data_IF_363211281648
#
_entry.id   IF_363211281648
#
_cell.length_a   1.000
_cell.length_b   1.000
_cell.length_c   1.000
_cell.angle_alpha   90.00
_cell.angle_beta   90.00
_cell.angle_gamma   90.00
#
_symmetry.space_group_name_H-M   'P 1'
#
loop_
_entity.id
_entity.type
_entity.pdbx_description
1 polymer ?
#
# COMPACT_ATOMS: atom_id res chain seq x y z
N UNK A 1 59.46 40.80 2.31
CA UNK A 1 60.75 39.88 2.06
C UNK A 1 60.29 38.83 1.30
N UNK A 2 59.92 39.04 -0.22
CA UNK A 2 59.41 37.84 -1.61
C UNK A 2 60.44 36.65 -1.10
N UNK A 3 60.34 35.42 -1.66
CA UNK A 3 60.41 34.32 -1.76
C UNK A 3 60.14 33.77 -2.74
N UNK A 4 60.50 33.23 -3.97
CA UNK A 4 60.11 32.77 -5.04
C UNK A 4 59.77 31.69 -5.07
N UNK A 5 58.88 30.84 -6.35
CA UNK A 5 58.73 29.79 -6.72
C UNK A 5 59.62 29.29 -7.33
N UNK A 6 60.71 28.14 -7.91
CA UNK A 6 61.29 27.01 -8.88
C UNK A 6 60.99 25.91 -8.31
N UNK A 7 60.63 25.27 -8.95
CA UNK A 7 60.77 23.52 -9.68
C UNK A 7 61.55 22.67 -8.69
N UNK A 8 61.26 21.64 -8.20
CA UNK A 8 61.93 20.20 -8.11
C UNK A 8 60.93 18.84 -8.87
N UNK A 9 61.05 18.47 -10.14
CA UNK A 9 60.51 17.74 -11.00
C UNK A 9 62.10 16.72 -10.43
N UNK A 10 60.99 15.72 -9.40
CA UNK A 10 61.98 13.97 -9.50
C UNK A 10 60.83 12.94 -9.91
N UNK A 11 60.90 12.52 -11.22
CA UNK A 11 60.68 10.93 -11.38
C UNK A 11 61.30 10.15 -10.55
N UNK A 12 59.54 9.46 -9.96
CA UNK A 12 59.54 8.16 -9.07
C UNK A 12 59.04 7.49 -10.02
N UNK A 13 59.48 6.60 -10.80
CA UNK A 13 58.71 5.24 -11.40
C UNK A 13 58.45 4.18 -10.22
N UNK A 14 57.39 4.12 -10.10
CA UNK A 14 57.55 3.24 -9.06
C UNK A 14 55.67 2.40 -9.69
N UNK A 15 56.17 1.13 -9.70
CA UNK A 15 55.55 0.05 -10.44
C UNK A 15 53.93 -0.20 -10.46
N UNK A 16 53.41 -0.05 -11.25
CA UNK A 16 51.48 -0.28 -11.15
C UNK A 16 51.70 -1.91 -10.28
N UNK A 17 51.25 -2.10 -9.22
CA UNK A 17 51.10 -3.29 -8.84
C UNK A 17 49.32 -2.78 -8.30
N UNK A 18 48.49 -2.80 -8.96
CA UNK A 18 47.26 -2.68 -9.12
C UNK A 18 46.45 -3.66 -7.71
N UNK A 19 46.57 -3.83 -6.28
CA UNK A 19 45.43 -4.54 -5.69
C UNK A 19 44.41 -3.75 -5.77
N UNK A 20 43.35 -3.64 -6.28
CA UNK A 20 41.97 -3.23 -6.18
C UNK A 20 41.88 -4.09 -5.05
N UNK A 21 41.85 -3.73 -3.69
CA UNK A 21 41.46 -4.08 -2.58
C UNK A 21 39.40 -4.33 -2.61
N UNK A 22 38.90 -4.66 -3.81
CA UNK A 22 37.44 -4.78 -3.77
C UNK A 22 37.40 -5.47 -1.87
N UNK A 23 36.93 -4.53 -0.72
CA UNK A 23 36.44 -4.56 0.21
C UNK A 23 35.47 -5.48 -0.33
N UNK A 24 35.39 -6.70 -0.48
CA UNK A 24 34.27 -7.46 -0.19
C UNK A 24 33.54 -6.95 1.65
N UNK A 25 32.92 -6.07 1.22
CA UNK A 25 31.68 -5.84 2.69
C UNK A 25 30.93 -6.91 2.43
N UNK A 26 30.85 -7.89 2.79
CA UNK A 26 30.20 -8.76 3.62
C UNK A 26 29.44 -7.87 4.88
N UNK A 27 28.44 -7.56 3.78
CA UNK A 27 27.22 -6.88 5.13
C UNK A 27 26.42 -7.95 5.36
N UNK A 28 26.64 -8.09 7.05
CA UNK A 28 25.76 -9.19 8.02
C UNK A 28 24.38 -8.83 7.33
N UNK A 29 23.46 -9.52 6.51
CA UNK A 29 22.38 -9.00 6.23
C UNK A 29 21.80 -8.62 7.53
N UNK A 30 21.24 -8.00 7.26
CA UNK A 30 20.33 -7.01 7.96
C UNK A 30 19.04 -8.42 8.48
N UNK A 31 18.12 -9.26 9.46
CA UNK A 31 17.56 -9.98 9.43
C UNK A 31 16.01 -8.69 10.23
N UNK A 32 14.57 -8.54 9.23
CA UNK A 32 13.72 -7.82 9.75
C UNK A 32 12.04 -9.08 9.51
N UNK A 33 11.11 -7.96 10.00
CA UNK A 33 10.07 -8.94 9.33
C UNK A 33 8.90 -7.39 8.70
N UNK A 34 8.85 -7.77 8.14
CA UNK A 34 7.77 -6.65 7.05
C UNK A 34 6.41 -7.34 7.02
N UNK A 35 5.56 -6.64 7.93
CA UNK A 35 3.59 -7.04 7.29
C UNK A 35 3.57 -6.77 6.40
N UNK A 36 2.33 -7.12 5.85
CA UNK A 36 1.48 -6.46 4.40
C UNK A 36 0.58 -7.73 4.18
N UNK A 37 -0.52 -6.57 3.45
CA UNK A 37 -1.56 -7.46 2.86
C UNK A 37 -1.40 -7.75 1.58
N UNK A 38 -2.05 -9.65 1.18
CA UNK A 38 -1.72 -9.86 -0.19
C UNK A 38 -2.70 -9.68 -1.44
N UNK A 39 -2.76 -8.00 -1.34
CA UNK A 39 -3.50 -6.73 -2.35
C UNK A 39 -2.38 -6.50 -3.47
N UNK A 40 -3.07 -5.77 -4.59
CA UNK A 40 -2.63 -5.10 -5.56
C UNK A 40 -1.52 -4.21 -5.30
N UNK A 41 -2.02 -3.62 -4.01
CA UNK A 41 -1.36 -2.62 -3.61
C UNK A 41 0.18 -3.05 -3.32
N UNK A 42 0.52 -4.02 -3.03
CA UNK A 42 1.92 -4.68 -2.80
C UNK A 42 2.70 -4.90 -4.09
N UNK A 43 1.81 -4.97 -4.99
CA UNK A 43 2.86 -5.52 -6.54
C UNK A 43 4.01 -5.33 -6.63
N UNK A 44 4.34 -3.60 -5.95
CA UNK A 44 5.79 -3.14 -6.04
C UNK A 44 6.66 -3.48 -5.33
N UNK A 45 6.26 -4.22 -4.12
CA UNK A 45 6.95 -4.87 -3.18
C UNK A 45 7.45 -6.01 -3.46
N UNK A 46 6.60 -6.89 -4.38
CA UNK A 46 6.49 -7.80 -4.90
C UNK A 46 7.62 -7.96 -6.25
N UNK A 47 7.29 -6.86 -7.05
CA UNK A 47 8.45 -6.53 -7.86
C UNK A 47 9.70 -6.76 -7.14
N UNK A 48 10.06 -5.51 -6.15
CA UNK A 48 11.12 -5.49 -5.52
C UNK A 48 11.64 -7.26 -4.89
N UNK A 49 10.79 -8.27 -4.37
CA UNK A 49 11.05 -9.79 -4.07
C UNK A 49 11.61 -10.27 -5.03
N UNK A 50 10.66 -9.90 -6.30
CA UNK A 50 11.14 -11.31 -7.41
C UNK A 50 12.52 -10.54 -8.32
N UNK A 51 13.01 -9.35 -8.14
CA UNK A 51 14.17 -9.32 -8.29
C UNK A 51 15.55 -8.90 -7.30
N UNK A 52 14.89 -9.19 -6.32
CA UNK A 52 16.51 -9.39 -5.60
C UNK A 52 16.06 -8.10 -5.12
N UNK A 53 15.78 -7.30 -5.09
CA UNK A 53 16.22 -5.68 -4.44
C UNK A 53 16.44 -5.69 -2.93
N UNK A 54 15.60 -6.19 -2.10
CA UNK A 54 15.85 -6.72 -0.69
C UNK A 54 16.98 -7.03 -0.72
N UNK A 55 17.73 -8.27 -0.94
CA UNK A 55 18.97 -9.08 -1.02
C UNK A 55 20.03 -8.11 -1.57
N UNK A 56 19.93 -7.30 -2.18
CA UNK A 56 20.73 -6.36 -2.82
C UNK A 56 20.98 -4.80 -2.08
N UNK A 57 20.16 -5.23 -1.64
CA UNK A 57 20.29 -3.61 -0.33
C UNK A 57 20.78 -4.05 1.06
N UNK A 58 21.54 -5.75 0.91
CA UNK A 58 21.66 -5.86 2.01
C UNK A 58 20.32 -6.30 3.41
N UNK A 59 19.43 -6.86 2.74
CA UNK A 59 17.82 -6.74 3.78
C UNK A 59 17.82 -8.73 3.40
N UNK A 60 17.46 -9.01 4.55
CA UNK A 60 16.81 -10.64 4.48
C UNK A 60 15.86 -10.44 5.34
N UNK A 61 14.27 -9.90 4.87
CA UNK A 61 13.05 -9.61 5.31
C UNK A 61 12.24 -11.05 4.98
N UNK A 62 11.46 -11.58 6.33
CA UNK A 62 10.69 -12.46 6.39
C UNK A 62 9.41 -11.81 5.81
N UNK A 63 8.80 -11.67 4.96
CA UNK A 63 7.33 -11.20 5.04
C UNK A 63 6.58 -12.30 5.48
N UNK A 64 5.40 -10.98 6.46
CA UNK A 64 4.55 -11.95 7.11
C UNK A 64 2.86 -11.39 6.28
N UNK A 65 1.90 -11.86 5.70
CA UNK A 65 1.12 -11.68 5.21
C UNK A 65 0.02 -11.44 6.74
N UNK A 66 -0.76 -10.40 6.55
CA UNK A 66 -1.53 -10.48 7.45
C UNK A 66 -3.41 -9.45 7.06
N UNK A 67 -3.99 -10.00 7.84
CA UNK A 67 -5.68 -9.88 7.57
C UNK A 67 -6.05 -8.05 7.02
N UNK A 68 -5.55 -7.22 7.67
CA UNK A 68 -5.65 -6.06 7.93
C UNK A 68 -4.87 -5.18 8.47
N UNK A 69 -5.10 -3.76 7.83
CA UNK A 69 -4.08 -2.71 8.48
C UNK A 69 -3.89 -2.26 9.52
N UNK A 70 -4.72 -2.01 10.83
CA UNK A 70 -4.52 -2.56 12.35
C UNK A 70 -4.02 -3.40 12.90
N UNK A 71 -4.04 -4.82 12.34
CA UNK A 71 -3.03 -5.85 13.35
C UNK A 71 -1.67 -5.67 12.89
N UNK A 72 -1.11 -4.73 11.64
CA UNK A 72 0.01 -4.38 10.98
C UNK A 72 0.68 -3.46 11.76
N UNK A 73 -0.15 -2.59 12.09
CA UNK A 73 0.14 -1.62 12.80
C UNK A 73 0.69 -1.84 14.49
N UNK A 74 -0.18 -2.65 14.76
CA UNK A 74 -0.01 -3.41 16.08
C UNK A 74 1.15 -4.27 16.48
N UNK A 75 1.61 -4.53 15.44
CA UNK A 75 3.06 -5.92 14.71
C UNK A 75 4.17 -4.82 15.02
N UNK A 76 4.19 -3.79 13.87
CA UNK A 76 4.99 -2.53 13.90
C UNK A 76 5.48 -1.97 15.65
N UNK A 77 4.11 -1.20 15.98
CA UNK A 77 4.35 -0.57 17.55
C UNK A 77 4.63 -1.92 18.82
N UNK A 78 4.31 -3.19 18.48
CA UNK A 78 4.98 -3.95 19.55
C UNK A 78 6.97 -3.95 19.17
N UNK A 79 7.53 -4.19 17.78
CA UNK A 79 8.68 -4.32 17.82
C UNK A 79 8.68 -5.92 16.94
N UNK A 80 7.66 -6.11 16.93
CA UNK A 80 7.74 -7.64 16.27
C UNK A 80 7.54 -7.65 14.71
N UNK A 81 7.31 -6.44 14.21
CA UNK A 81 7.60 -6.16 12.57
C UNK A 81 8.58 -5.07 12.55
N UNK A 82 9.42 -5.10 11.72
CA UNK A 82 10.08 -3.71 11.26
C UNK A 82 9.68 -2.79 10.49
N UNK A 83 9.38 -3.21 9.27
CA UNK A 83 8.09 -2.21 8.30
C UNK A 83 7.02 -3.23 8.03
N UNK A 84 6.06 -2.12 7.66
CA UNK A 84 4.91 -2.09 7.75
C UNK A 84 4.33 -1.34 6.36
N UNK A 85 3.26 -2.67 6.10
CA UNK A 85 2.38 -1.46 4.85
C UNK A 85 1.18 -1.27 5.53
N UNK A 86 0.41 -0.28 5.13
CA UNK A 86 -0.87 -0.29 5.57
C UNK A 86 -1.77 0.92 5.30
N UNK A 87 -2.91 1.16 4.67
CA UNK A 87 -3.86 2.14 4.56
C UNK A 87 -3.64 3.61 5.66
N UNK A 88 -3.62 4.65 5.09
CA UNK A 88 -3.24 5.48 5.55
C UNK A 88 -4.81 5.95 6.67
N UNK A 89 -5.52 5.94 6.65
CA UNK A 89 -6.52 5.79 7.88
C UNK A 89 -6.09 5.20 9.12
N UNK A 90 -5.55 3.89 8.85
CA UNK A 90 -5.24 3.17 9.50
C UNK A 90 -3.83 4.29 10.58
N UNK A 91 -3.39 4.49 10.08
CA UNK A 91 -2.28 5.32 10.29
C UNK A 91 -2.48 6.79 10.96
N UNK A 92 -3.35 7.14 10.38
CA UNK A 92 -3.92 8.33 11.43
C UNK A 92 -4.60 7.98 12.56
N UNK A 93 -5.31 7.09 12.48
CA UNK A 93 -6.24 6.61 13.96
C UNK A 93 -5.24 6.64 15.22
N UNK A 94 -3.82 5.07 14.56
CA UNK A 94 -2.76 4.99 15.23
C UNK A 94 -1.98 5.92 15.87
N UNK A 95 -2.00 7.27 14.88
CA UNK A 95 -1.13 8.20 15.69
C UNK A 95 -2.03 9.16 16.64
N UNK A 96 -3.44 9.35 16.25
CA UNK A 96 -4.26 9.91 17.59
C UNK A 96 -4.16 9.48 18.48
N UNK A 97 -3.89 7.92 18.73
CA UNK A 97 -3.68 6.90 19.88
C UNK A 97 -2.48 7.62 20.37
N UNK A 98 -1.65 8.21 20.25
CA UNK A 98 -0.25 8.32 20.55
C UNK A 98 0.73 7.28 19.77
N UNK A 99 0.73 6.49 19.27
CA UNK A 99 1.52 5.82 18.30
C UNK A 99 2.64 6.52 17.58
N UNK A 100 3.67 6.97 17.92
CA UNK A 100 4.96 6.87 17.41
C UNK A 100 5.54 6.26 15.90
N UNK A 101 5.35 6.73 14.59
CA UNK A 101 5.84 5.69 13.44
C UNK A 101 6.28 7.06 12.41
N UNK A 102 6.84 7.06 11.69
CA UNK A 102 7.22 7.77 10.03
C UNK A 102 6.35 6.76 9.02
N UNK A 103 6.33 7.77 7.94
CA UNK A 103 5.56 7.06 6.99
C UNK A 103 7.26 7.08 5.54
N UNK A 104 7.36 5.92 5.26
CA UNK A 104 8.71 5.97 5.09
C UNK A 104 9.71 5.85 3.30
N UNK A 105 8.18 5.39 2.88
CA UNK A 105 8.14 4.98 1.30
C UNK A 105 6.81 5.41 0.42
N UNK A 106 6.20 5.82 -0.37
CA UNK A 106 5.17 5.87 -0.99
C UNK A 106 4.82 4.26 -1.22
N UNK A 107 3.62 4.18 -1.06
CA UNK A 107 2.45 2.45 -1.41
C UNK A 107 1.99 3.45 -2.61
N UNK A 108 0.54 2.43 -2.43
CA UNK A 108 -0.30 2.92 -3.58
C UNK A 108 -0.81 3.76 -3.54
N UNK A 109 -1.28 4.98 -4.94
CA UNK A 109 -2.13 5.97 -4.73
C UNK A 109 -3.08 6.14 -5.80
N UNK A 110 -4.51 6.86 -4.95
CA UNK A 110 -5.41 6.32 -6.43
C UNK A 110 -5.21 7.65 -7.45
N UNK A 111 -5.65 7.63 -8.59
CA UNK A 111 -5.75 8.72 -9.66
C UNK A 111 -6.97 8.12 -10.54
N UNK A 112 -7.89 9.42 -10.66
CA UNK A 112 -9.21 9.10 -11.27
C UNK A 112 -8.58 8.99 -12.83
N UNK A 113 -9.65 7.81 -13.37
CA UNK A 113 -8.86 7.67 -14.69
C UNK A 113 -7.55 6.63 -15.12
N UNK A 114 -7.21 6.49 -13.90
CA UNK A 114 -6.09 5.37 -14.20
C UNK A 114 -7.21 3.76 -13.51
N UNK A 115 -6.48 2.65 -13.65
CA UNK A 115 -7.22 1.65 -13.39
C UNK A 115 -7.91 1.63 -12.33
N UNK A 116 -8.84 1.08 -12.24
CA UNK A 116 -9.95 0.59 -10.84
C UNK A 116 -9.04 -0.39 -10.37
N UNK A 117 -9.22 0.07 -8.79
CA UNK A 117 -8.43 -1.16 -8.00
C UNK A 117 -9.48 -1.69 -7.01
N UNK A 118 -10.40 -0.48 -7.49
CA UNK A 118 -11.94 -0.94 -5.92
C UNK A 118 -12.74 -0.86 -7.09
N UNK A 119 -13.69 -1.81 -6.11
CA UNK A 119 -15.51 -2.17 -6.82
C UNK A 119 -16.40 -2.39 -5.74
N UNK A 120 -17.51 -1.66 -5.69
CA UNK A 120 -18.73 -2.03 -5.18
C UNK A 120 -19.69 -3.01 -6.00
N UNK A 121 -19.80 -4.09 -5.37
CA UNK A 121 -20.29 -5.19 -6.57
C UNK A 121 -21.40 -5.62 -5.50
N UNK A 122 -22.29 -6.27 -6.41
CA UNK A 122 -24.00 -6.42 -6.19
C UNK A 122 -24.55 -7.85 -6.51
N UNK A 123 -25.65 -8.49 -6.22
CA UNK A 123 -25.91 -9.49 -6.93
C UNK A 123 -26.47 -9.51 -8.34
N UNK A 124 -26.51 -10.52 -8.98
CA UNK A 124 -26.81 -10.29 -10.76
C UNK A 124 -28.47 -9.11 -10.41
N UNK A 125 -29.04 -10.44 -10.23
CA UNK A 125 -30.44 -10.13 -9.95
C UNK A 125 -30.92 -8.61 -9.07
N UNK A 126 -30.09 -8.34 -8.35
CA UNK A 126 -30.24 -6.89 -7.11
C UNK A 126 -30.79 -6.15 -7.50
N UNK A 127 -31.79 -5.42 -6.82
CA UNK A 127 -32.81 -4.59 -7.03
C UNK A 127 -31.55 -2.96 -6.99
N UNK A 128 -30.52 -3.30 -6.42
CA UNK A 128 -29.94 -2.12 -5.95
C UNK A 128 -29.01 -1.82 -7.37
N UNK A 129 -29.09 -0.66 -8.10
CA UNK A 129 -28.84 -0.02 -9.12
C UNK A 129 -27.98 1.72 -8.83
N UNK A 130 -28.11 1.84 -8.05
CA UNK A 130 -27.60 3.51 -7.52
C UNK A 130 -27.30 3.32 -5.86
N UNK A 131 -26.60 4.45 -5.57
CA UNK A 131 -26.21 4.73 -3.73
C UNK A 131 -26.98 4.82 -3.20
N UNK A 132 -28.79 5.29 -3.45
CA UNK A 132 -29.53 5.37 -2.52
C UNK A 132 -29.64 4.52 -2.06
N UNK A 133 -30.17 3.24 -3.10
CA UNK A 133 -30.67 1.82 -2.93
C UNK A 133 -30.06 1.16 -1.85
N UNK A 134 -28.48 1.43 -1.49
CA UNK A 134 -27.86 0.86 -0.51
C UNK A 134 -28.11 0.94 0.62
N UNK A 135 -29.45 2.16 1.04
CA UNK A 135 -30.14 2.65 2.53
C UNK A 135 -30.55 1.11 2.66
N UNK A 136 -30.44 1.10 3.78
CA UNK A 136 -31.10 0.14 5.00
C UNK A 136 -30.54 -1.51 4.66
N UNK A 137 -29.47 -1.60 3.69
CA UNK A 137 -28.98 -2.66 3.29
C UNK A 137 -27.62 -2.88 3.95
N UNK A 138 -27.13 -4.53 3.61
CA UNK A 138 -25.65 -4.92 4.27
C UNK A 138 -24.95 -4.63 3.51
N UNK A 139 -23.31 -4.18 3.58
CA UNK A 139 -22.46 -3.74 2.64
C UNK A 139 -21.20 -4.45 3.51
N UNK A 140 -20.41 -5.41 2.95
CA UNK A 140 -19.35 -5.90 3.61
C UNK A 140 -18.24 -5.04 3.27
N UNK A 141 -17.15 -4.79 4.27
CA UNK A 141 -15.95 -4.26 3.80
C UNK A 141 -14.74 -5.36 4.55
N UNK A 142 -13.75 -4.61 4.36
CA UNK A 142 -12.68 -5.76 5.16
C UNK A 142 -12.38 -5.66 6.29
N UNK A 143 -12.40 -4.33 6.54
CA UNK A 143 -12.57 -4.10 8.37
C UNK A 143 -13.23 -2.40 8.91
N UNK A 144 -14.07 -2.23 9.51
CA UNK A 144 -14.64 -1.37 9.72
C UNK A 144 -13.70 0.22 10.17
N UNK A 145 -14.12 1.20 9.95
CA UNK A 145 -12.89 2.25 9.91
C UNK A 145 -11.86 2.53 9.13
N UNK A 146 -11.59 1.57 8.11
CA UNK A 146 -10.55 1.77 6.79
C UNK A 146 -10.52 2.88 5.80
N UNK A 147 -10.02 2.79 4.94
CA UNK A 147 -9.86 3.13 3.82
C UNK A 147 -10.90 2.75 2.67
N UNK A 148 -11.35 1.51 2.85
CA UNK A 148 -12.25 1.03 2.17
C UNK A 148 -13.79 1.15 2.70
N UNK A 149 -13.69 1.31 4.02
CA UNK A 149 -14.96 1.67 5.00
C UNK A 149 -15.34 3.17 4.47
N UNK A 150 -14.55 4.23 4.32
CA UNK A 150 -14.69 5.56 4.31
C UNK A 150 -14.88 5.86 2.98
N UNK A 151 -14.49 5.62 1.96
CA UNK A 151 -14.67 5.76 0.51
C UNK A 151 -15.91 4.87 0.16
N UNK A 152 -16.55 4.14 0.84
CA UNK A 152 -17.87 3.53 0.63
C UNK A 152 -18.81 4.72 1.36
N UNK A 153 -18.67 5.08 2.34
CA UNK A 153 -19.58 6.21 3.04
C UNK A 153 -19.63 7.10 2.14
N UNK A 154 -18.23 7.96 1.52
CA UNK A 154 -18.29 9.07 1.27
C UNK A 154 -19.01 8.85 -0.04
N UNK A 155 -18.83 7.82 -0.94
CA UNK A 155 -19.24 7.37 -2.32
C UNK A 155 -21.01 7.64 -2.29
N UNK A 156 -21.47 7.12 -1.36
CA UNK A 156 -22.86 7.10 -1.47
C UNK A 156 -23.80 8.07 -0.44
N UNK A 157 -22.75 9.03 0.02
CA UNK A 157 -23.43 10.55 0.24
C UNK A 157 -23.18 11.35 -0.70
N UNK A 158 -21.82 11.44 -1.20
CA UNK A 158 -21.91 11.84 -2.60
C UNK A 158 -22.76 11.88 -3.80
N UNK A 159 -23.20 10.14 -3.74
CA UNK A 159 -24.23 9.91 -4.97
C UNK A 159 -25.95 10.24 -4.90
N UNK A 160 -26.09 10.69 -3.64
CA UNK A 160 -27.61 11.09 -3.17
C UNK A 160 -28.05 9.64 -2.05
N UNK A 161 -27.24 9.21 -1.50
CA UNK A 161 -27.49 8.14 -0.34
C UNK A 161 -27.09 8.67 0.39
N UNK A 162 -27.60 7.83 1.75
CA UNK A 162 -27.22 8.32 3.29
C UNK A 162 -26.75 7.00 3.61
N UNK A 163 -25.36 6.92 4.40
CA UNK A 163 -24.42 5.89 4.53
C UNK A 163 -24.54 5.71 5.85
N UNK A 164 -25.24 6.45 6.55
CA UNK A 164 -25.43 6.17 8.21
C UNK A 164 -26.62 5.36 8.40
N UNK A 165 -27.48 4.82 6.99
CA UNK A 165 -28.31 3.84 7.19
C UNK A 165 -27.77 3.10 6.33
N UNK A 166 -26.93 2.37 6.51
CA UNK A 166 -26.11 1.47 5.56
C UNK A 166 -25.65 0.17 6.77
N UNK A 167 -25.61 -0.50 7.69
CA UNK A 167 -25.18 -1.50 7.60
C UNK A 167 -23.60 -2.25 7.49
N UNK A 168 -23.00 -1.71 8.05
CA UNK A 168 -21.58 -1.95 7.29
C UNK A 168 -21.28 -3.51 8.17
N UNK A 169 -20.63 -4.28 7.68
CA UNK A 169 -20.09 -5.56 8.27
C UNK A 169 -18.31 -5.59 7.80
N UNK A 170 -18.07 -6.08 9.20
CA UNK A 170 -16.00 -6.97 8.10
C UNK A 170 -16.43 -8.69 7.68
N UNK A 171 -16.04 -8.64 6.72
CA UNK A 171 -15.91 -9.97 6.10
C UNK A 171 -14.32 -9.74 5.65
N UNK A 172 -13.68 -11.00 5.74
CA UNK A 172 -12.22 -10.26 4.83
C UNK A 172 -12.04 -10.91 3.17
N UNK A 173 -11.22 -10.09 2.65
CA UNK A 173 -11.96 -10.63 1.02
C UNK A 173 -11.68 -11.33 0.59
N UNK A 174 -10.85 -11.83 0.95
CA UNK A 174 -11.40 -13.52 -0.18
C UNK A 174 -12.79 -14.24 0.70
N UNK A 175 -13.30 -13.93 1.57
CA UNK A 175 -14.96 -14.78 1.85
C UNK A 175 -15.68 -13.51 1.52
N UNK A 176 -15.57 -12.07 0.89
CA UNK A 176 -16.57 -11.41 0.54
C UNK A 176 -17.53 -11.83 -0.70
N UNK A 177 -16.66 -12.03 -1.65
CA UNK A 177 -17.64 -12.93 -2.78
C UNK A 177 -18.51 -14.07 -2.37
N UNK A 178 -17.97 -14.98 -1.58
CA UNK A 178 -19.19 -16.24 -1.34
C UNK A 178 -20.01 -16.19 -0.35
N UNK A 179 -20.15 -15.18 0.29
CA UNK A 179 -20.75 -13.86 1.66
C UNK A 179 -21.60 -13.43 0.48
N UNK A 180 -21.77 -12.62 -0.37
CA UNK A 180 -22.39 -12.09 -1.37
C UNK A 180 -23.17 -12.95 -2.24
N UNK A 181 -22.72 -13.61 -3.24
CA UNK A 181 -23.26 -15.27 -3.66
C UNK A 181 -24.13 -15.83 -2.45
N UNK A 182 -24.26 -15.96 -1.64
CA UNK A 182 -24.69 -16.86 -0.74
C UNK A 182 -26.00 -16.06 0.01
N UNK A 183 -26.11 -14.72 -0.56
CA UNK A 183 -26.88 -13.42 -0.02
C UNK A 183 -26.75 -13.65 1.32
N UNK A 184 -25.68 -13.74 2.15
CA UNK A 184 -25.08 -12.95 3.50
C UNK A 184 -25.36 -11.94 3.45
N UNK A 185 -24.93 -10.63 2.20
CA UNK A 185 -24.61 -9.17 2.56
C UNK A 185 -25.30 -9.14 1.18
N UNK A 186 -25.74 -7.85 1.02
CA UNK A 186 -26.87 -7.37 -0.01
C UNK A 186 -25.36 -6.32 -1.10
N UNK A 187 -24.36 -6.38 -0.65
CA UNK A 187 -22.99 -5.77 -1.88
C UNK A 187 -21.88 -6.05 -0.60
N UNK A 188 -20.78 -6.07 -1.75
CA UNK A 188 -19.79 -5.73 -1.08
C UNK A 188 -18.43 -4.91 -1.73
N UNK A 189 -17.95 -4.07 -0.69
CA UNK A 189 -16.80 -3.10 -1.17
C UNK A 189 -15.55 -3.44 -0.78
N UNK A 190 -15.30 -4.19 -2.26
CA UNK A 190 -13.71 -4.65 -2.34
C UNK A 190 -12.36 -4.65 -3.15
N UNK A 191 -11.66 -4.65 -2.90
CA UNK A 191 -10.07 -4.06 -3.66
C UNK A 191 -9.82 -5.71 -5.05
N UNK A 192 -8.96 -5.04 -5.42
CA UNK A 192 -8.07 -6.06 -6.00
C UNK A 192 -7.17 -7.02 -5.63
N UNK A 193 -6.83 -8.12 -5.94
CA UNK A 193 -7.67 -8.81 -6.96
C UNK A 193 -9.13 -9.69 -7.10
N UNK A 194 -9.44 -9.33 -6.31
CA UNK A 194 -11.07 -9.57 -5.32
C UNK A 194 -12.17 -9.49 -6.49
N UNK A 195 -11.90 -7.75 -6.20
CA UNK A 195 -13.01 -7.12 -7.42
C UNK A 195 -12.64 -7.45 -8.64
N UNK A 196 -11.38 -8.08 -9.16
CA UNK A 196 -11.51 -8.83 -10.53
C UNK A 196 -12.63 -9.97 -10.90
N UNK A 197 -11.89 -10.86 -9.22
CA UNK A 197 -12.70 -12.58 -9.05
C UNK A 197 -14.56 -12.29 -9.03
N UNK A 198 -14.92 -11.15 -8.43
CA UNK A 198 -16.32 -10.95 -7.69
C UNK A 198 -16.92 -10.58 -9.01
N UNK A 199 -16.64 -9.39 -9.88
CA UNK A 199 -17.05 -9.14 -11.01
C UNK A 199 -17.30 -9.92 -12.23
N UNK A 200 -16.29 -11.23 -12.17
CA UNK A 200 -16.40 -11.80 -12.84
C UNK A 200 -17.39 -13.20 -13.18
N UNK A 201 -18.17 -13.76 -11.71
CA UNK A 201 -19.06 -14.57 -11.75
C UNK A 201 -20.15 -13.86 -11.78
N UNK A 202 -21.39 -15.09 -12.90
CA UNK A 202 -22.14 -14.74 -13.11
C UNK A 202 -23.38 -14.37 -12.14
N UNK A 203 -23.05 -14.65 -11.04
CA UNK A 203 -24.05 -14.13 -10.22
C UNK A 203 -23.98 -13.04 -9.74
N UNK A 204 -22.82 -12.05 -10.18
CA UNK A 204 -22.49 -10.91 -9.23
C UNK A 204 -22.57 -9.69 -10.52
N UNK A 205 -22.59 -8.63 -10.74
CA UNK A 205 -22.05 -7.37 -11.06
C UNK A 205 -21.72 -6.17 -10.95
N UNK A 206 -20.77 -5.16 -11.22
CA UNK A 206 -20.00 -3.86 -10.67
C UNK A 206 -21.05 -3.21 -10.19
N UNK A 207 -21.55 -2.24 -9.19
CA UNK A 207 -22.17 -1.56 -9.01
C UNK A 207 -21.58 0.03 -9.46
N UNK A 208 -20.09 -0.12 -8.82
CA UNK A 208 -19.69 1.51 -9.01
C UNK A 208 -18.10 1.24 -8.59
N UNK A 209 -17.32 2.66 -9.31
CA UNK A 209 -15.83 2.16 -8.97
C UNK A 209 -15.37 3.69 -8.04
N UNK A 210 -15.91 3.18 -6.99
CA UNK A 210 -15.83 4.60 -5.97
C UNK A 210 -14.80 6.02 -5.61
N UNK A 211 -13.80 5.07 -5.99
CA UNK A 211 -12.83 5.95 -5.47
C UNK A 211 -12.53 7.28 -5.85
N UNK A 212 -11.48 6.53 -7.66
CA UNK A 212 -11.96 8.17 -8.34
C UNK A 212 -13.25 9.11 -8.43
N UNK A 213 -14.67 8.43 -8.01
CA UNK A 213 -15.37 9.32 -8.46
C UNK A 213 -15.15 10.21 -6.81
N UNK A 214 -15.16 9.36 -5.31
CA UNK A 214 -15.11 10.41 -4.04
C UNK A 214 -13.47 11.38 -4.35
N UNK A 215 -12.89 10.86 -4.16
CA UNK A 215 -11.33 11.87 -4.74
C UNK A 215 -10.81 11.39 -5.78
N UNK A 216 -10.11 12.80 -6.39
CA UNK A 216 -9.54 12.49 -8.04
C UNK A 216 -8.02 12.02 -7.73
N UNK A 217 -7.76 12.29 -6.83
CA UNK A 217 -5.81 11.86 -6.09
C UNK A 217 -5.93 11.28 -4.81
N UNK A 218 -5.67 10.64 -4.56
CA UNK A 218 -5.26 10.51 -2.93
C UNK A 218 -3.79 9.08 -2.65
N UNK A 219 -3.47 9.65 -1.77
CA UNK A 219 -2.73 8.08 -0.97
C UNK A 219 -3.63 7.18 -0.40
N UNK A 220 -3.44 6.23 -0.61
CA UNK A 220 -4.56 5.41 -0.40
C UNK A 220 -3.46 4.29 1.13
N UNK A 221 -1.94 4.05 0.90
CA UNK A 221 -1.44 3.25 1.61
C UNK A 221 -0.49 3.77 1.62
N UNK A 222 0.80 3.39 2.73
CA UNK A 222 2.07 3.81 2.57
C UNK A 222 2.48 2.65 3.65
N UNK A 223 4.33 2.93 3.01
CA UNK A 223 5.19 2.19 3.97
C UNK A 223 5.46 2.59 5.63
N UNK A 224 5.86 2.37 6.17
CA UNK A 224 5.93 2.60 7.74
C UNK A 224 6.74 1.97 8.36
N UNK A 225 7.58 2.97 9.40
CA UNK A 225 7.92 1.74 10.76
C UNK A 225 7.87 2.96 11.81
N UNK A 226 8.23 2.28 13.19
CA UNK A 226 8.01 3.03 14.16
C UNK A 226 9.38 3.87 14.24
N UNK A 227 9.27 5.17 14.97
CA UNK A 227 10.22 6.25 14.67
C UNK A 227 11.77 6.16 15.52
N UNK A 228 11.03 5.33 16.77
CA UNK A 228 12.18 5.19 17.93
C UNK A 228 13.02 3.88 17.17
N UNK A 229 12.27 3.17 16.02
CA UNK A 229 13.10 1.89 15.38
C UNK A 229 14.41 2.50 14.68
N UNK A 230 13.13 3.31 13.53
CA UNK A 230 14.37 3.90 12.50
C UNK A 230 15.59 4.96 12.98
N UNK A 231 14.95 6.08 14.19
CA UNK A 231 16.26 6.49 14.70
C UNK A 231 17.31 5.47 15.44
N UNK A 232 16.77 4.41 15.46
CA UNK A 232 18.39 3.12 15.93
C UNK A 232 19.08 2.64 14.36
N UNK A 233 18.05 2.73 13.47
CA UNK A 233 18.45 1.71 12.39
C UNK A 233 18.27 2.55 10.84
N UNK A 234 18.98 3.68 10.70
CA UNK A 234 18.62 4.47 9.86
C UNK A 234 19.31 4.26 8.44
N UNK A 235 20.19 3.52 8.46
CA UNK A 235 20.95 2.62 6.89
C UNK A 235 19.91 1.84 6.86
N UNK A 236 19.14 1.03 7.80
CA UNK A 236 18.23 -0.10 7.48
C UNK A 236 17.20 0.08 6.89
N UNK A 237 16.91 1.69 7.33
CA UNK A 237 15.34 2.30 6.83
C UNK A 237 15.87 2.86 5.15
N UNK A 238 16.60 3.66 5.29
CA UNK A 238 16.96 3.51 3.77
C UNK A 238 17.27 2.61 2.32
N UNK A 239 17.38 1.60 3.40
CA UNK A 239 18.13 0.39 2.50
C UNK A 239 16.73 0.14 2.07
N UNK A 240 15.71 -0.39 2.77
CA UNK A 240 14.55 -0.26 2.44
C UNK A 240 13.96 0.37 1.31
N UNK A 241 13.57 1.60 2.29
CA UNK A 241 12.99 2.57 0.78
C UNK A 241 13.85 2.49 -0.29
N UNK A 242 15.23 2.23 -0.65
CA UNK A 242 15.81 2.15 -1.84
C UNK A 242 15.51 0.74 -2.24
N UNK A 243 15.20 0.06 -1.75
CA UNK A 243 14.69 -1.88 -2.01
C UNK A 243 13.03 -1.19 -2.85
N UNK A 244 12.10 -0.76 -2.67
CA UNK A 244 11.14 -0.20 -2.03
C UNK A 244 10.95 0.22 -3.91
N UNK A 245 11.88 1.61 -4.04
CA UNK A 245 11.92 2.62 -4.95
C UNK A 245 12.48 1.79 -6.22
N UNK A 246 13.07 0.60 -6.42
CA UNK A 246 13.65 0.15 -7.32
C UNK A 246 12.20 -1.04 -7.56
N UNK A 247 11.64 -1.39 -6.85
CA UNK A 247 10.20 -2.16 -7.05
C UNK A 247 9.26 -1.31 -7.74
N UNK A 248 9.02 -0.02 -7.58
CA UNK A 248 8.14 0.80 -8.08
C UNK A 248 8.58 1.35 -9.52
N UNK A 249 10.00 1.47 -9.60
CA UNK A 249 10.49 1.46 -11.24
C UNK A 249 10.35 0.46 -12.18
N UNK A 250 10.41 -0.82 -11.23
CA UNK A 250 10.43 -2.06 -12.26
C UNK A 250 8.85 -2.55 -12.79
N UNK A 251 8.16 -2.14 -11.61
CA UNK A 251 6.48 -2.22 -11.74
C UNK A 251 6.19 -0.83 -12.73
N UNK A 252 6.56 0.02 -13.47
CA UNK A 252 6.19 0.96 -14.11
C UNK A 252 6.71 0.41 -15.48
N UNK A 253 8.24 0.04 -15.58
CA UNK A 253 8.91 -0.43 -16.73
C UNK A 253 8.15 -1.86 -16.94
N UNK A 254 7.25 -2.86 -16.40
CA UNK A 254 7.00 -3.84 -16.40
C UNK A 254 5.73 -3.88 -15.90
N UNK A 255 4.87 -3.84 -16.01
CA UNK A 255 3.35 -3.58 -15.70
C UNK A 255 2.82 -5.29 -15.53
N UNK A 256 3.11 -6.50 -16.33
CA UNK A 256 2.88 -7.38 -16.68
C UNK A 256 3.89 -8.21 -15.95
N UNK A 257 5.16 -7.89 -15.50
CA UNK A 257 5.96 -8.43 -14.24
C UNK A 257 5.54 -8.92 -13.35
N UNK A 258 5.10 -7.04 -13.03
CA UNK A 258 4.16 -7.16 -11.99
C UNK A 258 3.21 -7.75 -11.45
N UNK A 259 2.29 -7.90 -12.49
CA UNK A 259 0.62 -8.82 -12.26
C UNK A 259 1.65 -10.24 -12.05
N UNK A 260 2.79 -10.73 -12.75
CA UNK A 260 3.45 -11.87 -12.62
C UNK A 260 3.73 -12.65 -11.29
N UNK A 261 3.94 -11.43 -10.59
CA UNK A 261 4.72 -11.53 -9.62
C UNK A 261 3.44 -11.71 -8.38
N UNK A 262 1.89 -10.72 -8.44
CA UNK A 262 1.23 -11.19 -7.83
C UNK A 262 0.54 -12.95 -7.56
N UNK A 263 0.97 -13.46 -8.77
CA UNK A 263 0.55 -14.34 -8.99
C UNK A 263 1.47 -15.21 -7.98
N UNK A 264 3.06 -15.15 -7.58
CA UNK A 264 3.53 -15.79 -7.20
C UNK A 264 3.77 -15.81 -5.54
N UNK A 265 3.67 -14.65 -5.31
CA UNK A 265 3.71 -13.87 -3.85
C UNK A 265 2.22 -13.34 -3.16
N UNK A 266 1.38 -13.15 -4.12
CA UNK A 266 0.38 -13.36 -3.49
C UNK A 266 -1.03 -14.68 -3.46
N UNK A 267 -0.66 -15.15 -4.11
CA UNK A 267 -1.37 -16.29 -4.72
C UNK A 267 -2.42 -15.85 -5.67
N UNK A 268 -2.73 -15.19 -6.25
CA UNK A 268 -3.37 -14.37 -7.58
C UNK A 268 -3.64 -15.88 -8.91
N UNK A 269 -4.36 -16.24 -8.82
CA UNK A 269 -4.98 -17.14 -9.91
C UNK A 269 -4.80 -16.65 -11.29
N UNK A 270 -3.78 -17.30 -11.89
CA UNK A 270 -3.02 -16.83 -13.24
C UNK A 270 -4.04 -16.70 -14.43
N UNK A 271 -5.75 -16.93 -14.09
CA UNK A 271 -6.75 -16.83 -15.34
C UNK A 271 -6.67 -15.23 -14.91
N UNK A 272 -6.68 -14.29 -14.25
CA UNK A 272 -7.34 -13.58 -13.62
C UNK A 272 -5.90 -12.29 -13.70
N UNK A 273 -4.83 -12.82 -13.64
CA UNK A 273 -3.62 -11.99 -13.40
C UNK A 273 -3.37 -11.01 -14.37
N UNK A 274 -3.23 -11.00 -16.30
CA UNK A 274 -4.04 -10.27 -17.18
C UNK A 274 -5.23 -8.74 -16.83
N UNK A 275 -5.94 -9.32 -15.95
CA UNK A 275 -6.95 -8.30 -16.15
C UNK A 275 -7.07 -7.64 -14.52
N UNK A 276 -6.32 -7.83 -13.76
CA UNK A 276 -6.40 -7.25 -12.44
C UNK A 276 -5.39 -5.56 -12.87
N UNK A 277 -6.83 -4.55 -12.17
CA UNK A 277 -6.11 -3.23 -12.37
C UNK A 277 -5.03 -2.69 -11.24
N UNK A 278 -3.84 -2.18 -11.53
CA UNK A 278 -2.76 -1.60 -10.66
C UNK A 278 -2.83 -0.31 -10.46
N UNK A 279 -2.53 -0.61 -9.33
CA UNK A 279 -2.67 1.39 -8.58
C UNK A 279 -1.65 1.78 -9.16
N UNK A 280 -1.85 3.52 -9.14
CA UNK A 280 -0.40 4.16 -9.38
C UNK A 280 0.54 3.84 -8.25
N UNK A 281 1.87 3.82 -8.32
CA UNK A 281 2.94 3.56 -7.79
C UNK A 281 3.78 4.50 -7.64
N UNK A 282 4.28 5.50 -6.69
CA UNK A 282 4.79 6.61 -6.12
C UNK A 282 6.07 6.25 -5.15
N UNK A 283 7.11 6.57 -5.87
CA UNK A 283 8.36 6.98 -4.89
C UNK A 283 8.41 7.81 -3.48
N UNK A 284 7.50 8.80 -3.59
CA UNK A 284 7.91 10.02 -2.79
C UNK A 284 5.81 9.68 -1.65
N UNK A 285 5.61 10.66 -0.96
CA UNK A 285 4.27 11.04 -0.64
C UNK A 285 4.57 12.37 -0.61
N UNK A 286 2.98 13.23 -0.71
CA UNK A 286 2.63 14.43 -1.20
C UNK A 286 1.96 15.04 0.33
N UNK A 287 2.48 15.63 0.55
CA UNK A 287 1.63 16.50 1.82
C UNK A 287 0.26 16.10 1.02
N UNK A 288 -0.19 16.63 0.08
CA UNK A 288 -1.62 16.99 -0.58
C UNK A 288 -2.29 15.60 -0.66
N UNK A 289 -1.46 14.84 -1.11
CA UNK A 289 -2.32 13.13 -1.20
C UNK A 289 -2.68 12.72 -0.02
N UNK A 290 -2.14 13.11 1.37
CA UNK A 290 -2.43 12.84 2.58
C UNK A 290 -3.18 13.74 3.63
N UNK A 291 -3.49 14.90 3.09
CA UNK A 291 -4.29 15.56 3.66
C UNK A 291 -5.74 15.60 2.92
N UNK A 292 -5.86 15.54 1.87
CA UNK A 292 -7.24 15.01 1.56
C UNK A 292 -8.01 14.03 1.70
N UNK A 293 -7.35 12.81 2.31
CA UNK A 293 -7.78 11.77 2.94
C UNK A 293 -8.12 12.40 4.43
N UNK A 294 -7.01 12.49 5.08
CA UNK A 294 -6.93 13.12 6.39
C UNK A 294 -8.42 13.55 6.35
N UNK A 295 -8.58 14.93 5.93
CA UNK A 295 -9.38 15.31 5.77
C UNK A 295 -11.31 14.67 6.01
N UNK A 296 -11.16 13.79 4.62
CA UNK A 296 -12.05 12.88 4.55
C UNK A 296 -12.51 12.50 5.89
N UNK A 297 -11.54 11.52 6.64
CA UNK A 297 -11.36 10.90 7.74
C UNK A 297 -11.90 11.53 9.03
N UNK A 298 -11.69 12.77 8.89
CA UNK A 298 -12.03 13.65 10.34
C UNK A 298 -13.86 14.11 10.13
N UNK A 299 -14.04 14.46 8.78
CA UNK A 299 -15.46 14.27 8.19
C UNK A 299 -16.27 13.51 8.76
N UNK A 300 -15.68 11.99 8.21
CA UNK A 300 -16.16 11.03 8.74
C UNK A 300 -16.61 10.13 10.39
N UNK A 301 -15.30 11.19 10.90
CA UNK A 301 -15.34 11.08 12.24
C UNK A 301 -14.53 9.75 13.07
N UNK A 302 -13.96 9.05 11.78
CA UNK A 302 -13.09 7.91 12.06
C UNK A 302 -11.30 8.64 12.68
N UNK A 303 -11.30 9.74 12.97
CA UNK A 303 -10.84 10.01 13.93
C UNK A 303 -11.14 11.50 15.00
N UNK A 304 -10.86 11.33 16.29
CA UNK A 304 -10.86 12.44 17.10
C UNK A 304 -10.60 14.20 16.97
N UNK A 305 -9.27 13.99 16.30
CA UNK A 305 -8.98 15.31 15.98
C UNK A 305 -8.31 15.45 14.35
N UNK A 306 -8.44 16.59 13.95
CA UNK A 306 -7.47 16.85 12.41
C UNK A 306 -6.06 16.84 12.96
N UNK A 307 -5.44 15.97 12.15
CA UNK A 307 -3.82 15.68 12.39
C UNK A 307 -2.86 17.34 11.50
N UNK A 308 -1.68 17.43 11.83
CA UNK A 308 -0.90 18.61 11.01
C UNK A 308 -0.16 17.21 9.80
N UNK A 309 -0.21 17.29 8.86
CA UNK A 309 0.87 16.69 7.85
C UNK A 309 1.84 17.40 7.65
N UNK A 310 2.63 17.58 8.47
CA UNK A 310 4.18 18.19 8.26
C UNK A 310 4.80 17.45 8.73
#
# INVERSE_FOLDING_TARGET
MKISRRNFLTKVTVGVAGMSLMRDFSWAQTKGKLGYMKIVDNAAMFMAMEKGFFKAEGLELETVPMAGGAVIVQGVTSGDLQFGWTNVISLYQAHVEGFDFKLIAGGATNVRGSNETHAIVVGKDSPIKSAKDLEGKTVAVNTLNNIVHLMALAWVDKNGGNSSKIKFVEIPFPQMEPALVAGKVDAISVQEPFAAVAARRPETRVLSNPWGDVLPRFLVASWFASEKWIQKNQEVSQAFVRAINKGVDAIHADKDGGRAAMIKWAGLNPDFAGKIGLPFFERGITEKDVQVTMDLTYKYKMISRPLNVR
#
